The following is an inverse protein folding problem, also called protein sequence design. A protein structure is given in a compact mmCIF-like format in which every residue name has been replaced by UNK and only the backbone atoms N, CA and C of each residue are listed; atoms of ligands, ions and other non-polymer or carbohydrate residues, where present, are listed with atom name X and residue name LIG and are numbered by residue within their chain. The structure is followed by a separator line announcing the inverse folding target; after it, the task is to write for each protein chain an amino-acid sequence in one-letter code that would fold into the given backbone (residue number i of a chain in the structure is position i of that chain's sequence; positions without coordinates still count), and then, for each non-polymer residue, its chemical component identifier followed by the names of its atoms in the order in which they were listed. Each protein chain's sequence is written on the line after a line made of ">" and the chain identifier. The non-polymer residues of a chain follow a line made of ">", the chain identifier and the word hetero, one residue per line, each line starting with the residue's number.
data_IF_536699136707
#
_entry.id   IF_536699136707
#
_cell.length_a   1.000
_cell.length_b   1.000
_cell.length_c   1.000
_cell.angle_alpha   90.00
_cell.angle_beta   90.00
_cell.angle_gamma   90.00
#
_symmetry.space_group_name_H-M   'P 1'
#
loop_
_entity.id
_entity.type
_entity.pdbx_description
1 polymer ?
#
# COMPACT_ATOMS: atom_id res chain seq x y z
N UNK A 1 -1.95 8.92 11.51
CA UNK A 1 -2.42 7.89 12.23
C UNK A 1 -0.86 7.39 12.05
N UNK A 2 -0.22 6.67 13.39
CA UNK A 2 1.11 6.00 13.84
C UNK A 2 0.63 4.22 12.89
N UNK A 3 1.95 3.92 12.46
CA UNK A 3 1.46 2.66 11.79
C UNK A 3 1.57 1.38 12.92
N UNK A 4 1.63 2.02 14.18
CA UNK A 4 0.66 0.88 15.23
C UNK A 4 -0.09 0.39 15.07
N UNK A 5 -0.84 1.76 14.74
CA UNK A 5 -2.51 1.41 14.76
C UNK A 5 -3.44 0.70 14.01
N UNK A 6 -2.74 1.23 12.61
CA UNK A 6 -2.97 -0.18 11.30
C UNK A 6 -2.22 -1.18 11.65
N UNK A 7 -1.65 -2.14 12.16
CA UNK A 7 -0.88 -3.13 12.49
C UNK A 7 -1.69 -4.26 13.07
N UNK A 8 -2.78 -2.97 14.29
CA UNK A 8 -3.32 -3.78 15.14
C UNK A 8 -4.50 -4.73 14.80
N UNK A 9 -5.36 -3.68 13.39
CA UNK A 9 -6.02 -4.58 12.85
C UNK A 9 -5.96 -5.79 12.52
N UNK A 10 -7.29 -6.51 12.50
CA UNK A 10 -7.32 -7.71 12.13
C UNK A 10 -6.71 -7.93 10.54
N UNK A 11 -5.97 -9.47 10.40
CA UNK A 11 -5.62 -9.86 9.41
C UNK A 11 -4.16 -8.75 8.94
N UNK A 12 -3.85 -7.81 9.66
CA UNK A 12 -2.42 -6.91 9.30
C UNK A 12 -1.02 -7.61 9.75
N UNK A 13 -0.35 -8.38 8.68
CA UNK A 13 0.76 -9.08 9.24
C UNK A 13 2.12 -8.12 9.32
N UNK A 14 2.21 -6.93 8.02
CA UNK A 14 3.06 -5.95 8.22
C UNK A 14 2.60 -4.33 7.53
N UNK A 15 2.87 -3.40 8.01
CA UNK A 15 2.85 -2.06 7.56
C UNK A 15 4.01 -1.45 7.44
N UNK A 16 4.22 -0.51 6.12
CA UNK A 16 5.37 0.47 6.00
C UNK A 16 5.55 1.44 5.48
N UNK A 17 6.38 2.49 6.03
CA UNK A 17 5.87 3.89 4.93
C UNK A 17 7.60 3.78 4.34
N UNK A 18 7.20 4.52 3.11
CA UNK A 18 8.86 4.40 2.34
C UNK A 18 8.75 5.95 1.68
N UNK A 19 9.87 5.64 1.55
CA UNK A 19 10.59 7.28 0.38
C UNK A 19 10.35 6.99 -1.00
N UNK A 20 10.09 7.91 -1.41
CA UNK A 20 9.84 8.04 -3.45
C UNK A 20 11.17 7.08 -4.04
N UNK A 21 11.86 6.57 -3.24
CA UNK A 21 13.44 6.06 -4.08
C UNK A 21 13.41 4.43 -3.39
N UNK A 22 12.42 3.98 -2.87
CA UNK A 22 11.66 2.54 -1.98
C UNK A 22 12.43 2.39 -0.63
N UNK A 23 13.25 3.22 -0.03
CA UNK A 23 13.66 3.43 0.71
C UNK A 23 12.48 2.78 1.98
N UNK A 24 13.00 1.94 3.10
CA UNK A 24 12.12 2.20 4.05
C UNK A 24 11.71 3.18 4.83
N UNK A 25 11.06 3.94 5.79
CA UNK A 25 11.71 4.96 6.80
C UNK A 25 10.68 4.46 8.13
N UNK A 26 9.75 3.86 8.21
CA UNK A 26 8.97 3.18 9.11
C UNK A 26 8.62 1.96 9.10
N UNK A 27 8.83 0.36 9.78
CA UNK A 27 7.88 -0.26 9.59
C UNK A 27 7.34 -0.96 10.56
N UNK A 28 6.36 -1.65 10.70
CA UNK A 28 5.65 -2.40 11.76
C UNK A 28 5.37 -3.72 11.61
N UNK A 29 5.48 -4.64 12.67
CA UNK A 29 5.01 -6.14 11.49
C UNK A 29 5.86 -6.93 12.35
N UNK A 30 4.91 -8.68 12.08
CA UNK A 30 5.47 -9.75 12.19
C UNK A 30 6.50 -10.53 11.62
N UNK A 31 6.99 -9.80 10.08
CA UNK A 31 7.96 -9.89 9.28
C UNK A 31 9.50 -9.47 9.59
N UNK A 32 10.45 -10.35 9.33
CA UNK A 32 11.88 -10.08 9.59
C UNK A 32 12.13 -8.22 8.26
N UNK A 33 12.74 -7.70 9.10
CA UNK A 33 13.19 -6.06 8.96
C UNK A 33 13.46 -6.01 7.68
N UNK A 34 14.25 -7.04 7.05
CA UNK A 34 14.51 -7.35 5.44
C UNK A 34 13.59 -7.13 4.78
N UNK A 35 12.39 -8.54 5.02
CA UNK A 35 11.71 -8.12 4.12
C UNK A 35 10.54 -7.34 3.88
N UNK A 36 10.33 -6.40 5.35
CA UNK A 36 9.62 -5.04 5.23
C UNK A 36 10.43 -4.37 4.36
N UNK A 37 11.80 -3.66 4.33
CA UNK A 37 12.71 -3.56 3.38
C UNK A 37 12.19 -3.65 1.65
N UNK A 38 12.22 -5.27 1.70
CA UNK A 38 11.12 -5.77 0.32
C UNK A 38 10.31 -5.04 -0.39
N UNK A 39 9.50 -5.27 0.91
CA UNK A 39 7.86 -4.58 0.57
C UNK A 39 7.69 -3.50 0.69
N UNK A 40 8.16 -2.29 0.90
CA UNK A 40 8.54 -0.87 0.67
C UNK A 40 9.37 -1.01 -0.86
N UNK A 41 10.30 -1.57 -1.09
CA UNK A 41 10.96 -1.28 -2.52
C UNK A 41 9.53 -1.98 -3.58
N UNK A 42 9.06 -2.93 -3.08
CA UNK A 42 8.00 -3.27 -3.93
C UNK A 42 6.51 -2.44 -4.29
N UNK A 43 6.60 -1.67 -3.07
CA UNK A 43 5.61 -0.85 -3.34
C UNK A 43 5.63 0.28 -3.67
N UNK A 44 6.74 0.97 -4.05
CA UNK A 44 7.42 1.84 -4.72
C UNK A 44 7.05 1.81 -6.47
N UNK A 45 7.42 0.19 -6.49
CA UNK A 45 7.53 0.01 -8.03
C UNK A 45 6.42 0.08 -8.84
N UNK A 46 5.25 -1.03 -7.89
CA UNK A 46 4.24 -1.14 -8.24
C UNK A 46 3.11 0.47 -8.18
N UNK A 47 3.80 1.05 -7.22
CA UNK A 47 2.79 2.64 -7.23
C UNK A 47 3.37 3.53 -8.75
N UNK A 48 4.73 3.13 -9.44
CA UNK A 48 5.45 4.07 -10.63
C UNK A 48 4.62 3.40 -11.81
N UNK A 49 4.00 1.79 -11.67
CA UNK A 49 3.87 1.26 -12.35
C UNK A 49 2.05 1.43 -12.85
N UNK A 50 1.43 1.43 -11.53
CA UNK A 50 0.09 1.94 -11.77
C UNK A 50 -0.01 3.12 -12.13
N UNK A 51 0.49 4.29 -11.63
CA UNK A 51 0.33 5.48 -11.83
C UNK A 51 0.51 5.83 -13.22
N UNK A 52 1.86 5.31 -14.33
CA UNK A 52 2.11 5.12 -15.23
C UNK A 52 0.58 4.80 -16.52
N UNK A 53 0.33 3.85 -16.01
CA UNK A 53 -0.67 3.24 -16.72
C UNK A 53 -2.08 4.23 -16.45
N UNK A 54 -2.21 4.24 -15.63
CA UNK A 54 -3.82 5.52 -15.02
C UNK A 54 -3.09 6.94 -15.96
N UNK A 55 -1.98 7.25 -16.05
CA UNK A 55 -1.63 8.57 -16.95
C UNK A 55 -2.12 8.48 -18.02
N UNK A 56 -1.42 7.15 -18.72
CA UNK A 56 -1.56 6.76 -20.03
C UNK A 56 -3.59 6.73 -20.48
N UNK A 57 -4.22 5.93 -19.12
CA UNK A 57 -5.59 6.13 -19.62
C UNK A 57 -6.31 6.87 -19.77
N UNK A 58 -5.40 7.72 -18.90
CA UNK A 58 -6.51 9.40 -18.96
C UNK A 58 -6.18 9.81 -19.94
N UNK A 59 -5.22 9.86 -20.51
CA UNK A 59 -4.81 10.41 -21.72
C UNK A 59 -5.26 9.74 -23.14
N UNK A 60 -5.04 8.54 -23.17
CA UNK A 60 -6.58 8.14 -24.69
C UNK A 60 -7.73 8.11 -24.58
N UNK A 61 -8.56 8.28 -22.97
CA UNK A 61 -9.72 8.30 -22.98
C UNK A 61 -10.09 9.51 -22.45
N UNK A 62 -9.44 10.23 -22.42
CA UNK A 62 -9.95 11.52 -21.97
C UNK A 62 -11.14 11.40 -20.79
N UNK A 63 -11.18 10.27 -19.85
CA UNK A 63 -12.06 10.31 -18.59
C UNK A 63 -11.12 10.66 -17.54
N UNK A 64 -11.86 11.79 -17.20
CA UNK A 64 -11.55 12.52 -15.69
C UNK A 64 -11.69 11.59 -14.37
N UNK A 65 -10.51 11.69 -13.40
CA UNK A 65 -10.85 11.13 -12.29
C UNK A 65 -9.73 9.83 -12.20
N UNK A 66 -8.99 9.44 -13.27
CA UNK A 66 -8.16 8.40 -13.48
C UNK A 66 -6.30 8.88 -12.81
N UNK A 67 -5.97 10.02 -13.04
CA UNK A 67 -4.90 10.65 -12.32
C UNK A 67 -4.78 11.89 -11.54
N UNK A 68 -4.59 11.67 -9.54
CA UNK A 68 -3.48 10.90 -9.80
C UNK A 68 -4.60 9.35 -9.04
N UNK A 69 -3.55 8.17 -9.55
CA UNK A 69 -3.86 6.84 -8.48
C UNK A 69 -4.00 7.18 -7.16
N UNK A 70 -4.75 6.51 -6.64
CA UNK A 70 -4.92 6.76 -4.95
C UNK A 70 -4.24 5.47 -4.13
N UNK A 71 -3.78 4.37 -4.67
CA UNK A 71 -3.87 3.56 -4.26
C UNK A 71 -3.77 2.16 -5.25
N UNK A 72 -3.39 1.36 -4.74
CA UNK A 72 -3.58 -0.16 -6.16
C UNK A 72 -3.40 -1.17 -4.55
N UNK A 73 -4.34 -2.15 -5.28
CA UNK A 73 -4.53 -3.64 -4.47
C UNK A 73 -4.07 -4.92 -5.15
N UNK A 74 -2.82 -5.44 -4.41
CA UNK A 74 -2.81 -6.88 -4.99
C UNK A 74 -3.26 -8.49 -4.35
N UNK A 75 -4.06 -8.55 -4.85
CA UNK A 75 -4.97 -9.96 -4.40
C UNK A 75 -3.98 -11.21 -4.77
N UNK A 76 -3.57 -12.05 -3.74
CA UNK A 76 -2.48 -13.04 -4.16
C UNK A 76 -3.33 -14.28 -3.46
N UNK A 77 -3.33 -15.41 -2.92
CA UNK A 77 -4.01 -16.71 -2.49
C UNK A 77 -4.45 -16.50 -0.81
N UNK A 78 -3.54 -16.00 -0.11
CA UNK A 78 -3.51 -16.24 1.27
C UNK A 78 -2.96 -14.85 1.70
N UNK A 79 -2.55 -14.06 0.86
CA UNK A 79 -1.99 -13.10 1.29
C UNK A 79 -2.83 -11.90 0.06
N UNK A 80 -2.63 -10.51 0.65
CA UNK A 80 -2.90 -9.38 -0.26
C UNK A 80 -1.80 -8.11 0.14
N UNK A 81 -1.55 -7.50 -0.65
CA UNK A 81 -0.81 -6.27 -0.57
C UNK A 81 -1.85 -4.95 -0.85
N UNK A 82 -2.07 -4.10 0.12
CA UNK A 82 -2.89 -2.89 0.15
C UNK A 82 -1.68 -1.70 -0.20
N UNK A 83 -2.08 -0.86 -0.71
CA UNK A 83 -1.17 0.91 -0.09
C UNK A 83 -1.85 2.02 -1.10
N UNK A 84 -1.46 2.21 -0.08
CA UNK A 84 -1.82 4.55 -0.47
C UNK A 84 -1.13 5.36 -0.44
N UNK A 85 -0.84 6.18 -1.21
CA UNK A 85 0.65 6.71 -1.14
C UNK A 85 1.66 6.32 -0.97
N UNK A 86 2.33 6.92 0.08
CA UNK A 86 3.66 5.71 0.51
C UNK A 86 3.74 4.99 1.80
N UNK A 87 2.53 4.79 2.16
CA UNK A 87 1.85 3.47 2.55
C UNK A 87 1.69 2.14 2.46
N UNK A 88 2.19 0.99 3.02
CA UNK A 88 1.94 -0.26 2.38
C UNK A 88 1.53 -0.79 3.34
N UNK A 89 0.49 -1.85 3.21
CA UNK A 89 0.12 -3.26 4.51
C UNK A 89 0.15 -4.62 3.56
N UNK A 90 0.67 -5.65 4.42
CA UNK A 90 0.64 -6.50 4.11
C UNK A 90 -0.37 -7.55 4.47
N UNK A 91 -1.57 -7.74 4.56
CA UNK A 91 -2.47 -8.60 5.18
C UNK A 91 -2.99 -10.29 4.79
N UNK A 92 -2.98 -11.01 5.60
CA UNK A 92 -3.91 -12.31 5.79
C UNK A 92 -5.20 -12.37 5.22
N UNK A 93 -5.44 -12.88 4.09
CA UNK A 93 -7.22 -12.76 3.29
C UNK A 93 -8.08 -13.33 4.45
N UNK A 94 -7.91 -14.45 5.26
CA UNK A 94 -8.79 -15.02 6.28
C UNK A 94 -9.32 -14.31 7.25
N UNK A 95 -8.74 -12.91 7.54
CA UNK A 95 -8.96 -12.65 9.09
C UNK A 95 -8.91 -10.62 8.48
N UNK A 96 -8.76 -10.53 6.96
CA UNK A 96 -9.03 -8.70 6.81
C UNK A 96 -9.89 -8.52 6.15
N UNK A 97 -10.17 -7.20 6.98
CA UNK A 97 -11.20 -6.46 6.53
C UNK A 97 -10.95 -5.11 5.47
N UNK A 98 -10.33 -5.65 3.76
CA UNK A 98 -10.05 -4.97 3.28
C UNK A 98 -9.99 -3.06 3.14
N UNK A 99 -11.56 -3.21 3.23
CA UNK A 99 -11.83 -1.99 3.00
C UNK A 99 -11.30 -1.01 4.45
N UNK A 100 -11.74 -1.36 5.58
CA UNK A 100 -11.33 -0.51 6.33
C UNK A 100 -9.64 -0.78 6.88
N UNK A 101 -8.51 -2.06 6.58
CA UNK A 101 -7.47 -1.47 5.86
C UNK A 101 -6.98 -0.12 4.70
N UNK A 102 -7.45 0.22 3.81
CA UNK A 102 -7.49 1.00 3.26
C UNK A 102 -8.47 2.45 3.50
N UNK A 103 -8.99 2.36 4.21
CA UNK A 103 -9.29 3.15 5.01
C UNK A 103 -8.41 3.71 6.06
N UNK A 104 -7.86 2.92 6.54
CA UNK A 104 -6.73 3.03 7.84
C UNK A 104 -5.44 3.96 7.00
N UNK A 105 -4.96 3.33 6.11
CA UNK A 105 -3.90 3.42 4.84
C UNK A 105 -4.41 5.07 4.48
N UNK A 106 -5.27 5.18 4.13
CA UNK A 106 -5.82 6.80 3.31
C UNK A 106 -5.70 7.78 4.69
N UNK A 107 -6.13 7.46 5.93
CA UNK A 107 -6.18 8.08 7.10
C UNK A 107 -4.63 8.64 7.54
N UNK A 108 -4.10 7.26 7.44
CA UNK A 108 -2.42 7.79 7.79
C UNK A 108 -1.43 8.30 6.62
N UNK A 109 -2.23 8.28 5.47
CA UNK A 109 -0.98 9.06 4.51
C UNK A 109 -1.19 10.79 4.27
N UNK A 110 -2.28 10.89 4.97
CA UNK A 110 -2.49 12.24 5.45
C UNK A 110 -1.15 13.20 6.51
N UNK A 111 -0.43 12.21 7.38
CA UNK A 111 0.22 12.86 8.42
C UNK A 111 1.33 12.13 8.20
#
# INVERSE_FOLDING_TARGET
>A
MSLKRILVLDGVVAVCRFQDDGRILEGEGVIPAEMQGRLAQFAQWYRRMVSGNADLFSLFSQMRGWTPAKGWIVHGTNLTVCNVANLVAMVDNREAAINEIMAALEDASHQ
#
